data_IF_886747996910
#
_entry.id   IF_886747996910
#
_cell.length_a   1.000
_cell.length_b   1.000
_cell.length_c   1.000
_cell.angle_alpha   90.00
_cell.angle_beta   90.00
_cell.angle_gamma   90.00
#
_symmetry.space_group_name_H-M   'P 1'
#
loop_
_entity.id
_entity.type
_entity.pdbx_description
1 polymer ?
#
# COMPACT_ATOMS: atom_id res chain seq x y z
N UNK A 1 -8.73 -69.37 -72.92
CA UNK A 1 -8.35 -68.10 -72.79
C UNK A 1 -9.07 -68.13 -71.43
N UNK A 2 -8.31 -67.98 -70.47
CA UNK A 2 -8.53 -67.82 -68.77
C UNK A 2 -7.83 -66.51 -68.42
N UNK A 3 -8.67 -65.31 -68.05
CA UNK A 3 -8.36 -64.54 -66.73
C UNK A 3 -9.20 -63.63 -66.34
N UNK A 4 -9.09 -63.17 -65.48
CA UNK A 4 -10.36 -62.75 -64.17
C UNK A 4 -10.03 -61.22 -64.16
N UNK A 5 -11.25 -60.84 -63.64
CA UNK A 5 -11.24 -59.95 -61.98
C UNK A 5 -12.38 -59.11 -61.49
N UNK A 6 -12.89 -59.93 -60.57
CA UNK A 6 -13.57 -59.71 -59.93
C UNK A 6 -13.50 -58.29 -59.16
N UNK A 7 -13.99 -57.09 -59.19
CA UNK A 7 -14.01 -56.32 -58.40
C UNK A 7 -15.41 -55.70 -57.84
N UNK A 8 -15.59 -56.60 -56.00
CA UNK A 8 -16.27 -56.01 -55.84
C UNK A 8 -16.35 -54.31 -55.23
N UNK A 9 -17.76 -53.66 -55.62
CA UNK A 9 -17.82 -52.19 -55.23
C UNK A 9 -17.18 -51.57 -53.55
N UNK A 10 -16.14 -50.84 -53.20
CA UNK A 10 -16.11 -50.34 -52.49
C UNK A 10 -16.91 -49.89 -51.18
N UNK A 11 -17.30 -49.84 -50.25
CA UNK A 11 -18.37 -48.73 -49.32
C UNK A 11 -18.22 -47.49 -49.35
N UNK A 12 -18.92 -46.31 -49.78
CA UNK A 12 -18.35 -44.99 -49.84
C UNK A 12 -18.40 -44.74 -48.36
N UNK A 13 -17.28 -44.08 -48.38
CA UNK A 13 -16.86 -43.48 -46.57
C UNK A 13 -18.05 -42.41 -46.26
N UNK A 14 -18.86 -42.30 -45.33
CA UNK A 14 -19.81 -41.46 -44.96
C UNK A 14 -19.13 -39.95 -44.85
N UNK A 15 -19.93 -38.61 -44.96
CA UNK A 15 -18.94 -37.69 -44.26
C UNK A 15 -18.48 -37.55 -43.09
N UNK A 16 -17.40 -37.47 -42.61
CA UNK A 16 -16.96 -36.95 -41.17
C UNK A 16 -17.22 -35.82 -41.29
N UNK A 17 -18.01 -35.64 -39.75
CA UNK A 17 -18.93 -34.37 -38.42
C UNK A 17 -17.55 -34.02 -38.00
N UNK A 18 -17.47 -32.59 -38.30
CA UNK A 18 -16.02 -32.01 -37.51
C UNK A 18 -16.56 -32.16 -35.82
N UNK A 19 -16.20 -33.32 -35.14
CA UNK A 19 -15.90 -33.30 -33.89
C UNK A 19 -15.21 -31.99 -33.41
N UNK A 20 -16.00 -30.72 -33.05
CA UNK A 20 -15.59 -30.08 -32.13
C UNK A 20 -15.70 -30.69 -30.65
N UNK A 21 -14.66 -30.99 -30.45
CA UNK A 21 -14.16 -31.05 -29.08
C UNK A 21 -14.03 -29.98 -28.10
N UNK A 22 -14.77 -29.48 -27.19
CA UNK A 22 -14.96 -28.21 -26.41
C UNK A 22 -13.41 -28.35 -25.85
N UNK A 23 -12.86 -27.15 -26.40
CA UNK A 23 -11.70 -26.64 -25.60
C UNK A 23 -11.75 -26.50 -23.97
N UNK A 24 -11.31 -27.62 -23.28
CA UNK A 24 -11.08 -27.76 -22.02
C UNK A 24 -10.79 -26.53 -21.70
N UNK A 25 -11.77 -25.47 -20.52
CA UNK A 25 -10.96 -24.47 -20.40
C UNK A 25 -9.99 -25.06 -19.68
N UNK A 26 -8.45 -24.01 -19.47
CA UNK A 26 -7.34 -24.16 -18.83
C UNK A 26 -8.18 -23.75 -17.36
N UNK A 27 -7.40 -24.72 -16.04
CA UNK A 27 -7.80 -24.36 -15.27
C UNK A 27 -7.80 -22.58 -14.75
N UNK A 28 -8.25 -22.04 -14.40
CA UNK A 28 -8.58 -20.38 -13.42
C UNK A 28 -7.55 -19.96 -12.82
N UNK A 29 -6.04 -19.73 -13.05
CA UNK A 29 -4.97 -19.80 -12.12
C UNK A 29 -5.61 -19.21 -10.46
N UNK A 30 -5.15 -19.44 -9.62
CA UNK A 30 -5.76 -19.02 -8.46
C UNK A 30 -5.61 -17.71 -8.10
N UNK A 31 -6.52 -16.96 -8.04
CA UNK A 31 -6.47 -15.56 -7.36
C UNK A 31 -5.51 -15.18 -6.51
N UNK A 32 -4.26 -14.27 -7.00
CA UNK A 32 -3.22 -14.17 -6.25
C UNK A 32 -4.06 -13.39 -4.48
N UNK A 33 -3.48 -13.72 -3.58
CA UNK A 33 -4.16 -12.98 -2.42
C UNK A 33 -4.10 -11.83 -2.42
N UNK A 34 -4.83 -10.89 -1.35
CA UNK A 34 -5.02 -9.30 -1.78
C UNK A 34 -3.54 -8.76 -0.89
N UNK A 35 -2.88 -7.90 -1.66
CA UNK A 35 -2.00 -7.02 -0.88
C UNK A 35 -2.28 -6.54 0.11
N UNK A 36 -1.36 -7.21 1.52
CA UNK A 36 -1.04 -6.44 2.86
C UNK A 36 -1.05 -5.08 2.18
N UNK A 37 -2.09 -4.39 3.29
CA UNK A 37 -2.33 -2.98 3.92
C UNK A 37 -2.01 -2.37 5.20
N UNK A 38 -0.88 -1.71 5.66
CA UNK A 38 -0.79 -1.68 7.33
C UNK A 38 -1.58 -0.54 7.48
N UNK A 39 -2.58 0.21 6.96
CA UNK A 39 -3.67 0.86 7.25
C UNK A 39 -4.62 -0.11 7.78
N UNK A 40 -5.15 -1.31 7.06
CA UNK A 40 -6.40 -1.91 6.64
C UNK A 40 -5.89 -3.39 6.80
N UNK A 41 -5.21 -3.91 8.39
CA UNK A 41 -5.21 -4.99 8.61
C UNK A 41 -6.41 -6.22 9.10
N UNK A 42 -6.52 -6.98 8.08
CA UNK A 42 -7.64 -7.95 8.29
C UNK A 42 -7.81 -8.74 9.54
N UNK A 43 -9.10 -8.32 9.76
CA UNK A 43 -9.59 -8.72 11.18
C UNK A 43 -9.34 -7.90 12.79
N UNK A 44 -8.88 -7.05 12.58
CA UNK A 44 -8.53 -6.63 13.73
C UNK A 44 -9.55 -5.58 14.31
N UNK A 45 -9.46 -5.57 15.45
CA UNK A 45 -10.47 -5.12 16.61
C UNK A 45 -9.80 -3.65 17.46
N UNK A 46 -9.93 -2.21 17.01
CA UNK A 46 -9.56 -1.50 17.46
C UNK A 46 -10.22 -0.69 18.82
N UNK A 47 -9.28 -0.49 19.64
CA UNK A 47 -10.12 0.22 21.02
C UNK A 47 -9.75 1.49 21.48
N UNK A 48 -10.06 2.40 21.35
CA UNK A 48 -10.12 3.76 21.78
C UNK A 48 -9.59 4.11 23.15
N UNK A 49 -8.55 4.71 23.47
CA UNK A 49 -8.30 4.93 24.79
C UNK A 49 -7.56 5.86 24.76
N UNK A 50 -8.12 7.01 25.64
CA UNK A 50 -7.51 8.63 26.30
C UNK A 50 -6.42 8.69 26.91
N UNK A 51 -5.24 8.97 26.09
CA UNK A 51 -3.99 9.14 26.46
C UNK A 51 -3.89 10.73 26.72
N UNK A 52 -3.50 10.86 27.80
CA UNK A 52 -2.77 12.20 28.08
C UNK A 52 -1.89 12.46 28.63
N UNK A 53 -0.41 12.88 27.69
CA UNK A 53 0.67 13.50 27.63
C UNK A 53 1.23 14.71 28.18
N UNK A 54 2.13 15.39 29.11
CA UNK A 54 2.74 16.19 29.15
C UNK A 54 4.21 16.12 28.96
N UNK A 55 4.49 15.09 28.87
CA UNK A 55 6.42 15.00 28.43
C UNK A 55 6.26 13.82 27.73
N UNK A 56 7.51 13.44 27.07
CA UNK A 56 7.75 12.30 26.37
C UNK A 56 9.57 11.52 26.51
N UNK A 57 9.69 11.03 25.98
CA UNK A 57 11.19 10.35 25.97
C UNK A 57 11.34 9.87 24.02
N UNK A 58 12.72 9.77 23.80
CA UNK A 58 12.79 9.18 22.35
C UNK A 58 11.67 9.67 21.32
N UNK A 59 11.81 11.22 21.17
CA UNK A 59 11.00 12.01 20.27
C UNK A 59 11.86 12.49 19.14
N UNK A 60 11.42 13.00 18.01
CA UNK A 60 12.25 14.03 17.33
C UNK A 60 11.12 15.38 17.18
N UNK A 61 11.86 16.30 17.03
CA UNK A 61 11.39 18.11 17.18
C UNK A 61 12.13 18.25 15.98
N UNK A 62 11.57 19.53 15.23
CA UNK A 62 12.06 20.15 14.04
C UNK A 62 11.45 21.73 14.60
N UNK A 63 11.96 22.88 14.22
CA UNK A 63 11.96 24.04 14.38
C UNK A 63 11.28 24.66 12.73
N UNK A 64 9.94 25.78 12.58
CA UNK A 64 9.62 26.34 11.46
C UNK A 64 10.64 27.11 10.86
N UNK A 65 10.91 27.56 9.84
CA UNK A 65 11.79 28.54 9.20
C UNK A 65 11.66 29.92 10.42
N UNK A 66 10.47 30.09 9.78
CA UNK A 66 10.31 31.25 10.89
C UNK A 66 10.32 31.11 11.89
N UNK A 67 10.72 30.17 12.59
CA UNK A 67 10.87 29.80 14.08
C UNK A 67 9.59 29.93 15.08
N UNK A 68 8.39 30.17 14.56
CA UNK A 68 7.02 30.02 15.21
C UNK A 68 6.44 28.94 15.52
N UNK A 69 6.54 27.67 15.10
CA UNK A 69 5.95 26.16 14.84
C UNK A 69 6.79 25.70 15.83
N UNK A 70 6.80 24.48 16.06
CA UNK A 70 7.70 23.30 16.69
C UNK A 70 6.63 21.97 15.65
N UNK A 71 7.30 21.16 14.77
CA UNK A 71 6.94 19.81 14.79
C UNK A 71 7.47 18.47 15.32
N UNK A 72 6.44 17.74 15.80
CA UNK A 72 7.16 16.51 16.85
C UNK A 72 6.20 15.23 16.59
N UNK A 73 7.51 14.25 16.43
CA UNK A 73 6.16 12.75 17.17
C UNK A 73 5.86 12.56 18.13
N UNK A 74 4.99 11.78 18.30
CA UNK A 74 4.76 11.53 19.97
C UNK A 74 3.76 9.88 19.67
N UNK A 75 4.35 8.86 20.18
CA UNK A 75 3.28 7.73 20.06
C UNK A 75 2.78 7.35 18.46
N UNK A 76 3.92 7.89 17.71
CA UNK A 76 3.73 7.53 16.27
C UNK A 76 2.77 7.86 15.52
N UNK A 77 2.63 8.94 16.13
CA UNK A 77 2.14 10.80 15.57
C UNK A 77 2.80 11.48 15.10
N UNK A 78 2.19 12.55 14.26
CA UNK A 78 2.93 13.63 14.12
C UNK A 78 2.16 15.26 14.59
N UNK A 79 2.50 15.68 15.50
CA UNK A 79 2.06 16.82 15.54
C UNK A 79 2.79 18.32 15.89
N UNK A 80 2.06 19.47 15.82
CA UNK A 80 2.26 20.50 15.45
C UNK A 80 2.10 21.39 16.70
N UNK A 81 2.87 22.04 17.15
CA UNK A 81 2.55 23.47 17.82
C UNK A 81 3.29 25.19 17.83
N UNK A 82 2.87 25.54 18.34
CA UNK A 82 3.43 27.01 18.78
C UNK A 82 4.48 26.90 19.28
N UNK A 83 5.82 27.76 19.24
CA UNK A 83 6.65 27.26 19.70
C UNK A 83 6.92 27.78 21.08
N UNK A 84 6.11 28.70 21.30
CA UNK A 84 5.59 29.44 22.79
C UNK A 84 4.73 28.01 23.92
N UNK A 85 4.47 27.33 23.14
CA UNK A 85 3.63 26.08 23.93
C UNK A 85 2.39 26.47 23.38
N UNK A 86 1.29 25.27 24.57
CA UNK A 86 -0.35 25.54 24.01
C UNK A 86 -0.62 24.01 23.68
N UNK A 87 -1.76 24.15 23.05
CA UNK A 87 -1.90 22.10 22.67
C UNK A 87 -1.93 22.27 21.41
N UNK A 88 -1.12 20.87 21.41
CA UNK A 88 -0.72 20.75 20.19
C UNK A 88 -1.71 20.05 18.92
N UNK A 89 -1.96 20.18 17.61
CA UNK A 89 -2.75 19.62 16.36
C UNK A 89 -1.70 18.71 16.12
N UNK A 90 -2.82 17.36 16.34
CA UNK A 90 -2.03 15.95 14.91
C UNK A 90 -2.40 16.37 13.68
N UNK A 91 -1.35 15.99 12.79
CA UNK A 91 -1.65 16.38 11.43
C UNK A 91 -1.25 14.86 11.16
N UNK A 92 -0.89 13.88 11.25
CA UNK A 92 -0.61 12.81 11.02
C UNK A 92 -0.80 11.79 12.16
N UNK A 93 -1.85 10.75 11.60
CA UNK A 93 -2.00 9.58 12.34
C UNK A 93 -2.55 8.47 11.42
N UNK A 94 -2.83 7.51 12.15
CA UNK A 94 -3.25 6.05 11.93
C UNK A 94 -2.49 4.92 12.28
N UNK A 95 -2.25 3.55 11.56
CA UNK A 95 -2.22 2.44 12.30
C UNK A 95 -0.46 2.64 11.17
N UNK A 96 0.19 3.09 10.85
CA UNK A 96 1.44 3.57 10.25
C UNK A 96 2.24 4.25 11.02
N UNK A 97 3.37 3.76 11.67
CA UNK A 97 4.21 5.03 12.48
C UNK A 97 4.64 6.45 11.82
N UNK A 98 4.66 6.91 12.12
CA UNK A 98 4.62 8.45 11.98
C UNK A 98 5.39 9.31 12.28
N UNK A 99 6.75 9.48 12.21
CA UNK A 99 8.25 10.04 12.89
C UNK A 99 9.32 10.56 12.17
N UNK A 100 9.99 11.12 12.61
CA UNK A 100 11.08 12.44 11.92
C UNK A 100 10.57 13.23 11.08
N UNK A 101 9.61 14.74 12.01
CA UNK A 101 9.31 15.37 11.20
C UNK A 101 10.36 16.06 10.73
N UNK A 102 10.39 16.62 9.85
CA UNK A 102 11.32 17.99 9.43
C UNK A 102 10.27 18.99 8.42
N UNK A 103 10.37 20.53 8.43
CA UNK A 103 10.25 21.62 7.55
C UNK A 103 10.85 21.35 6.22
N UNK A 104 9.69 21.94 5.53
CA UNK A 104 10.72 22.13 4.04
C UNK A 104 10.88 23.25 4.11
N UNK A 105 12.18 24.15 3.54
CA UNK A 105 12.65 25.52 3.75
C UNK A 105 11.73 26.45 3.34
N UNK A 106 10.79 26.24 2.58
CA UNK A 106 9.96 27.29 1.83
C UNK A 106 8.44 27.28 3.00
N UNK A 107 8.34 26.43 4.47
CA UNK A 107 7.80 26.62 5.03
C UNK A 107 5.92 25.98 4.93
N UNK A 108 6.52 25.14 3.92
CA UNK A 108 4.63 24.48 3.28
C UNK A 108 4.41 23.14 3.21
N UNK A 109 5.35 22.40 3.00
CA UNK A 109 5.58 21.10 3.53
C UNK A 109 6.45 20.55 4.70
N UNK A 110 6.18 19.23 5.41
CA UNK A 110 6.62 18.49 5.90
C UNK A 110 7.11 17.47 5.51
N UNK A 111 8.61 16.94 5.33
CA UNK A 111 8.39 15.50 5.03
C UNK A 111 9.13 14.63 6.28
N UNK A 112 8.35 13.05 6.30
CA UNK A 112 8.84 12.75 7.30
C UNK A 112 9.10 11.15 7.10
N UNK A 113 9.40 10.19 7.93
CA UNK A 113 9.23 8.91 8.05
C UNK A 113 7.83 7.53 8.21
N UNK A 114 7.15 7.04 7.74
CA UNK A 114 6.22 6.19 7.60
C UNK A 114 6.21 5.38 6.74
N UNK A 115 6.28 4.21 8.01
CA UNK A 115 5.82 1.98 7.10
C UNK A 115 4.44 2.05 6.60
N UNK A 116 3.65 3.33 6.08
CA UNK A 116 2.41 3.09 5.57
C UNK A 116 2.27 2.61 4.36
N UNK A 117 3.27 2.13 3.75
CA UNK A 117 3.39 1.34 2.56
C UNK A 117 4.26 0.51 2.82
N UNK A 118 3.98 -0.15 3.63
CA UNK A 118 4.98 -1.79 3.98
C UNK A 118 5.71 -1.53 4.73
N UNK A 119 6.98 -0.46 4.11
CA UNK A 119 8.52 -0.40 4.97
C UNK A 119 8.39 0.89 5.12
N UNK A 120 9.16 1.04 6.20
CA UNK A 120 10.03 2.76 6.34
C UNK A 120 10.24 3.54 4.88
N UNK A 121 9.78 4.54 5.02
CA UNK A 121 10.22 5.73 3.69
C UNK A 121 9.81 6.73 3.82
N UNK A 122 10.64 7.32 3.20
CA UNK A 122 10.22 9.21 3.11
C UNK A 122 8.88 9.25 2.64
N UNK A 123 8.13 10.12 3.38
CA UNK A 123 6.53 10.74 2.52
C UNK A 123 7.26 12.68 2.95
N UNK A 124 6.20 12.89 2.32
CA UNK A 124 5.88 14.88 2.09
C UNK A 124 4.48 14.94 2.43
N UNK A 125 3.91 15.85 3.13
CA UNK A 125 2.68 15.93 3.06
C UNK A 125 2.30 17.41 3.88
N UNK A 126 1.31 18.22 3.24
CA UNK A 126 1.10 19.93 3.57
C UNK A 126 1.48 20.10 5.11
N UNK A 127 1.68 21.64 5.53
CA UNK A 127 1.33 21.61 6.93
C UNK A 127 0.39 21.46 7.65
N UNK A 128 -0.83 21.40 7.42
CA UNK A 128 -2.22 20.86 7.72
C UNK A 128 -2.29 19.38 7.59
N UNK A 129 -1.37 18.57 7.27
CA UNK A 129 -1.71 16.86 7.30
C UNK A 129 -1.96 16.15 5.85
N UNK A 130 -2.81 17.22 5.23
CA UNK A 130 -3.55 16.75 3.48
C UNK A 130 -1.99 16.66 2.72
N UNK A 131 -2.78 15.88 1.76
CA UNK A 131 -1.37 15.50 0.32
C UNK A 131 -0.54 14.35 0.89
N UNK A 132 -0.44 13.69 1.41
CA UNK A 132 0.52 12.33 2.13
C UNK A 132 0.72 11.79 0.90
N UNK A 133 2.09 11.55 0.80
CA UNK A 133 2.89 11.68 -0.70
C UNK A 133 4.03 10.65 -0.23
N UNK A 134 4.36 9.57 -0.58
CA UNK A 134 5.36 8.54 -0.62
C UNK A 134 6.36 8.92 -1.59
N UNK A 135 7.41 9.17 -1.34
CA UNK A 135 8.91 9.67 -2.33
C UNK A 135 9.88 8.76 -2.34
N UNK A 136 10.06 7.81 -1.46
CA UNK A 136 11.03 6.38 -1.40
C UNK A 136 10.11 4.80 -1.72
N UNK A 137 10.99 3.92 -2.33
CA UNK A 137 10.19 2.99 -2.10
C UNK A 137 11.09 1.80 -2.62
N UNK A 138 11.51 1.67 -0.90
CA UNK A 138 12.12 0.58 -0.36
C UNK A 138 11.11 -0.75 0.14
N UNK A 139 11.32 -1.89 -0.23
CA UNK A 139 10.80 -2.70 0.22
C UNK A 139 11.53 -3.37 1.58
N UNK A 140 12.37 -3.24 1.64
CA UNK A 140 13.45 -4.17 2.57
C UNK A 140 13.00 -3.65 4.30
N UNK A 141 13.06 -4.71 4.62
CA UNK A 141 12.71 -4.56 6.62
C UNK A 141 13.72 -5.32 7.19
N UNK A 142 14.99 -4.78 8.32
CA UNK A 142 16.11 -5.26 8.78
C UNK A 142 15.34 -6.38 9.71
#
# INVERSE_FOLDING_TARGET
>A
MINPDQQTPKPAAAPATPSTAPAAAEPAKPAKPPKWDVNAPTGMVTHTVPINVDNGTWMNVDVSHDGRTIAFDMLGDIYTMPISGGTPTRIAEGLAYEHQPRFSPDGKRIAFVSDRGGGDNVWIMNLDGTDKRQLTKEDFRL
#
